data_IF_859037141378
#
_entry.id   IF_859037141378
#
_cell.length_a   1.000
_cell.length_b   1.000
_cell.length_c   1.000
_cell.angle_alpha   90.00
_cell.angle_beta   90.00
_cell.angle_gamma   90.00
#
_symmetry.space_group_name_H-M   'P 1'
#
loop_
_entity.id
_entity.type
_entity.pdbx_description
1 polymer ?
#
# COMPACT_ATOMS: atom_id res chain seq x y z
N UNK A 1 10.94 -1.20 23.72
CA UNK A 1 11.49 -0.62 22.59
C UNK A 1 12.54 -0.86 21.83
N UNK A 2 12.64 -2.08 20.44
CA UNK A 2 13.78 -2.05 20.02
C UNK A 2 14.23 -0.82 19.21
N UNK A 3 15.33 -0.08 19.76
CA UNK A 3 15.81 0.78 19.12
C UNK A 3 16.20 0.09 17.07
N UNK A 4 15.57 0.89 16.57
CA UNK A 4 16.51 0.78 14.81
C UNK A 4 17.44 1.17 14.93
N UNK A 5 18.60 0.72 13.66
CA UNK A 5 19.53 1.00 13.36
C UNK A 5 19.52 1.09 11.88
N UNK A 6 19.49 2.59 11.42
CA UNK A 6 19.35 2.52 10.22
C UNK A 6 20.61 2.44 9.25
N UNK A 7 21.96 2.55 10.04
CA UNK A 7 23.14 2.53 9.28
C UNK A 7 23.23 0.67 9.47
N UNK A 8 22.63 -0.36 9.30
CA UNK A 8 22.12 -1.54 8.82
C UNK A 8 21.52 -1.96 7.98
N UNK A 9 21.06 -0.80 6.99
CA UNK A 9 20.32 -1.40 5.72
C UNK A 9 21.00 -1.06 4.50
N UNK A 10 21.07 -2.36 3.52
CA UNK A 10 22.07 -2.09 2.46
C UNK A 10 21.21 -0.84 1.32
N UNK A 11 22.76 -0.77 0.52
CA UNK A 11 21.82 -0.11 -0.19
C UNK A 11 20.42 -0.03 -1.00
N UNK A 12 20.06 -1.58 -1.69
CA UNK A 12 18.90 -1.84 -1.96
C UNK A 12 17.33 -1.51 -1.22
N UNK A 13 17.64 -1.80 0.16
CA UNK A 13 16.67 -1.59 1.00
C UNK A 13 16.75 -0.40 1.11
N UNK A 14 17.77 0.48 1.08
CA UNK A 14 17.39 1.86 1.22
C UNK A 14 16.68 2.94 -0.11
N UNK A 15 17.22 2.33 -1.22
CA UNK A 15 16.81 2.41 -2.48
C UNK A 15 15.29 2.53 -2.53
N UNK A 16 14.37 1.03 -1.94
CA UNK A 16 13.07 1.03 -1.56
C UNK A 16 12.53 2.26 -1.01
N UNK A 17 13.06 1.78 0.31
CA UNK A 17 12.34 3.04 1.39
C UNK A 17 12.53 4.45 0.74
N UNK A 18 13.56 5.03 -0.29
CA UNK A 18 13.52 6.52 -0.47
C UNK A 18 12.58 6.23 -2.16
N UNK A 19 12.15 5.60 -2.71
CA UNK A 19 11.21 5.25 -3.75
C UNK A 19 9.57 5.11 -2.97
N UNK A 20 9.55 4.50 -2.17
CA UNK A 20 8.55 4.32 -1.11
C UNK A 20 7.85 6.27 -0.95
N UNK A 21 9.15 6.39 -0.03
CA UNK A 21 8.95 8.20 0.55
C UNK A 21 8.46 9.08 -0.28
N UNK A 22 9.10 9.06 -1.48
CA UNK A 22 8.98 10.01 -2.86
C UNK A 22 7.57 9.95 -3.20
N UNK A 23 7.21 8.43 -3.17
CA UNK A 23 5.84 7.98 -3.91
C UNK A 23 4.77 9.04 -2.46
N UNK A 24 5.37 8.39 -1.86
CA UNK A 24 3.75 8.67 -0.55
C UNK A 24 4.14 9.64 0.91
N UNK A 25 5.97 10.10 0.79
CA UNK A 25 5.89 10.98 1.99
C UNK A 25 5.47 11.97 2.39
N UNK A 26 4.76 12.54 0.91
CA UNK A 26 4.08 14.15 1.06
C UNK A 26 2.31 13.73 1.54
N UNK A 27 2.38 12.43 1.80
CA UNK A 27 0.89 12.16 1.90
C UNK A 27 0.49 12.35 3.36
N UNK A 28 -0.59 12.96 4.71
CA UNK A 28 -0.64 12.23 5.60
C UNK A 28 -1.37 11.50 5.79
N UNK A 29 -1.63 11.03 7.19
CA UNK A 29 -2.32 9.27 6.99
C UNK A 29 -3.66 9.79 7.03
N UNK A 30 -4.77 10.65 7.14
CA UNK A 30 -5.85 10.09 6.46
C UNK A 30 -5.66 9.92 4.72
N UNK A 31 -5.06 10.83 4.08
CA UNK A 31 -4.80 10.86 2.80
C UNK A 31 -4.34 9.13 2.15
N UNK A 32 -3.49 8.55 3.45
CA UNK A 32 -3.02 7.49 2.88
C UNK A 32 -4.08 6.27 3.22
N UNK A 33 -5.22 6.53 4.34
CA UNK A 33 -6.27 5.76 4.19
C UNK A 33 -6.58 5.56 3.24
N UNK A 34 -7.25 6.95 3.28
CA UNK A 34 -8.35 7.09 1.71
C UNK A 34 -7.74 6.73 0.43
N UNK A 35 -6.51 6.46 -0.03
CA UNK A 35 -5.62 6.09 -0.79
C UNK A 35 -6.27 4.75 -0.77
N UNK A 36 -6.05 3.51 0.09
CA UNK A 36 -5.85 2.57 0.27
C UNK A 36 -7.67 1.96 0.28
N UNK A 37 -8.44 2.62 1.16
CA UNK A 37 -9.95 2.60 0.95
C UNK A 37 -10.42 2.80 -0.02
N UNK A 38 -10.08 3.47 -1.30
CA UNK A 38 -10.87 3.20 -2.82
C UNK A 38 -10.34 2.48 -3.51
N UNK A 39 -8.91 1.55 -3.49
CA UNK A 39 -8.19 0.77 -4.35
C UNK A 39 -9.11 -0.78 -4.23
N UNK A 40 -9.47 -0.91 -5.86
CA UNK A 40 -10.31 -2.45 -5.86
C UNK A 40 -9.33 -3.73 -4.89
N UNK A 41 -8.40 -4.05 -3.97
CA UNK A 41 -8.09 -5.17 -3.61
C UNK A 41 -8.77 -4.99 -2.62
N UNK A 42 -8.28 -3.96 -1.72
CA UNK A 42 -8.82 -3.54 -0.87
C UNK A 42 -10.22 -3.17 -0.28
N UNK A 43 -11.30 -2.94 -1.32
CA UNK A 43 -12.42 -2.90 -1.07
C UNK A 43 -13.20 -3.80 -1.45
N UNK A 44 -12.89 -5.03 -2.31
CA UNK A 44 -13.19 -6.52 -2.47
C UNK A 44 -12.61 -7.30 -1.38
N UNK A 45 -11.86 -7.07 -0.63
CA UNK A 45 -11.74 -7.75 0.63
C UNK A 45 -12.76 -7.45 1.88
N UNK A 46 -13.09 -6.06 1.67
CA UNK A 46 -14.30 -5.41 2.86
C UNK A 46 -15.58 -5.57 2.32
N UNK A 47 -15.79 -6.47 1.24
CA UNK A 47 -16.99 -6.34 0.87
C UNK A 47 -17.63 -7.15 2.27
N UNK A 48 -18.89 -6.57 2.18
CA UNK A 48 -19.89 -7.30 3.50
C UNK A 48 -19.70 -6.55 4.91
N UNK A 49 -18.43 -6.44 5.15
CA UNK A 49 -17.45 -5.94 6.26
C UNK A 49 -18.44 -4.20 6.85
N UNK A 50 -18.67 -4.22 7.80
CA UNK A 50 -19.79 -2.58 8.21
C UNK A 50 -18.25 -1.56 8.47
N UNK A 51 -18.19 -0.75 8.32
CA UNK A 51 -17.84 0.98 8.36
C UNK A 51 -17.39 0.69 9.79
N UNK A 52 -15.67 1.16 9.83
CA UNK A 52 -15.22 0.25 11.25
C UNK A 52 -15.10 -0.81 11.66
N UNK A 53 -15.59 -1.54 11.22
CA UNK A 53 -15.30 -3.01 12.07
C UNK A 53 -14.19 -3.51 11.30
N UNK A 54 -13.23 -3.82 12.35
CA UNK A 54 -12.09 -5.38 11.41
C UNK A 54 -12.63 -6.63 10.47
N UNK A 55 -11.91 -6.26 9.74
CA UNK A 55 -12.02 -6.96 8.92
C UNK A 55 -10.85 -8.06 8.65
N UNK A 56 -11.14 -9.47 8.65
CA UNK A 56 -10.28 -11.26 9.02
C UNK A 56 -10.18 -11.19 7.13
N UNK A 57 -11.00 -10.67 6.45
CA UNK A 57 -11.02 -11.57 5.07
C UNK A 57 -9.39 -10.95 4.04
N UNK A 58 -9.36 -12.29 3.68
CA UNK A 58 -7.87 -12.29 2.73
C UNK A 58 -8.23 -11.15 1.77
N UNK A 59 -6.92 -10.83 1.59
CA UNK A 59 -6.72 -9.51 0.15
C UNK A 59 -6.40 -10.25 -0.82
N UNK A 60 -7.11 -10.67 -1.71
CA UNK A 60 -6.28 -11.65 -2.84
C UNK A 60 -5.26 -11.00 -3.93
N UNK A 61 -4.15 -12.02 -3.49
CA UNK A 61 -2.82 -11.43 -4.46
C UNK A 61 -3.20 -11.47 -5.92
N UNK A 62 -3.91 -12.19 -6.16
CA UNK A 62 -4.44 -12.08 -7.67
C UNK A 62 -5.57 -10.90 -8.09
N UNK A 63 -5.90 -10.53 -7.50
CA UNK A 63 -6.72 -9.09 -7.26
C UNK A 63 -5.61 -7.96 -7.17
N UNK A 64 -4.67 -8.04 -6.20
CA UNK A 64 -3.69 -7.02 -6.20
C UNK A 64 -2.65 -7.00 -7.69
N UNK A 65 -2.52 -8.01 -8.20
CA UNK A 65 -1.81 -7.95 -9.11
C UNK A 65 -2.43 -7.56 -10.46
N UNK A 66 -3.74 -7.25 -10.92
CA UNK A 66 -4.09 -7.74 -11.60
C UNK A 66 -4.76 -5.74 -11.94
N UNK A 67 -4.86 -5.68 -10.32
CA UNK A 67 -5.31 -4.02 -10.24
C UNK A 67 -3.84 -3.14 -10.25
N UNK A 68 -2.77 -3.28 -9.75
CA UNK A 68 -1.66 -2.49 -9.83
C UNK A 68 -1.05 -2.62 -11.00
N UNK A 69 -0.92 -3.88 -12.13
CA UNK A 69 0.04 -3.94 -13.26
C UNK A 69 -1.23 -3.36 -14.06
N UNK A 70 -2.36 -3.15 -14.21
CA UNK A 70 -3.52 -2.30 -14.97
C UNK A 70 -3.26 -0.59 -14.93
N UNK A 71 -2.86 -0.21 -13.37
CA UNK A 71 -2.58 1.58 -13.04
C UNK A 71 -1.16 1.77 -13.52
N UNK A 72 0.19 0.32 -13.32
CA UNK A 72 1.44 1.35 -14.15
C UNK A 72 1.23 0.84 -15.83
N UNK A 73 -0.27 0.13 -16.21
CA UNK A 73 0.05 0.22 -17.72
C UNK A 73 -0.57 1.22 -18.02
N UNK A 74 -1.47 2.27 -17.29
CA UNK A 74 -2.17 3.30 -17.46
C UNK A 74 -1.26 4.45 -17.12
N UNK A 75 -0.52 4.11 -16.59
CA UNK A 75 0.77 4.99 -16.65
C UNK A 75 1.67 5.68 -17.50
N UNK A 76 1.89 4.51 -18.57
CA UNK A 76 3.14 4.51 -19.11
C UNK A 76 2.46 4.00 -20.44
N UNK A 77 1.37 4.64 -20.91
CA UNK A 77 0.45 5.16 -21.58
C UNK A 77 0.19 6.86 -22.51
#
# INVERSE_FOLDING_TARGET
MFPGDSTQLTADEKDTIDAVLAAYGHLNGQQLSDLSHNERPWREARAGVADGAPSTNEVSPDVMQDFYSAMQSAASA
#
